data_IF_096057785227
#
_entry.id   IF_096057785227
#
_cell.length_a   1.000
_cell.length_b   1.000
_cell.length_c   1.000
_cell.angle_alpha   90.00
_cell.angle_beta   90.00
_cell.angle_gamma   90.00
#
_symmetry.space_group_name_H-M   'P 1'
#
loop_
_entity.id
_entity.type
_entity.pdbx_description
1 polymer ?
#
# COMPACT_ATOMS: atom_id res chain seq x y z
N UNK A 1 -36.21 15.25 23.52
CA UNK A 1 -35.62 14.74 22.87
C UNK A 1 -35.99 15.42 21.75
N UNK A 2 -34.75 16.24 21.31
CA UNK A 2 -34.60 16.49 20.01
C UNK A 2 -33.43 17.32 19.53
N UNK A 3 -32.17 16.84 19.98
CA UNK A 3 -30.72 17.22 20.18
C UNK A 3 -30.26 15.59 19.30
N UNK A 4 -31.00 14.54 19.06
CA UNK A 4 -29.82 13.43 19.29
C UNK A 4 -29.93 12.71 17.34
N UNK A 5 -30.77 13.77 16.65
CA UNK A 5 -30.82 13.57 15.27
C UNK A 5 -30.17 14.08 14.79
N UNK A 6 -29.58 15.74 14.85
CA UNK A 6 -28.88 16.17 14.00
C UNK A 6 -27.31 15.67 13.99
N UNK A 7 -26.39 14.28 14.59
CA UNK A 7 -25.41 14.09 14.65
C UNK A 7 -25.41 13.32 13.71
N UNK A 8 -26.36 12.27 12.86
CA UNK A 8 -26.56 11.08 12.41
C UNK A 8 -26.22 11.44 11.29
N UNK A 9 -26.53 12.73 10.26
CA UNK A 9 -26.54 13.41 8.88
C UNK A 9 -24.99 13.69 8.10
N UNK A 10 -24.21 14.02 9.16
CA UNK A 10 -22.87 13.90 8.50
C UNK A 10 -21.88 12.93 8.60
N UNK A 11 -22.33 12.41 6.99
CA UNK A 11 -21.30 11.20 6.49
C UNK A 11 -19.73 11.37 6.65
N UNK A 12 -19.10 11.55 7.58
CA UNK A 12 -17.90 11.90 7.60
C UNK A 12 -16.83 10.80 6.12
N UNK A 13 -16.74 11.61 4.78
CA UNK A 13 -15.75 10.94 4.27
C UNK A 13 -14.61 10.55 4.57
N UNK A 14 -14.92 9.41 4.75
CA UNK A 14 -13.54 8.33 5.12
C UNK A 14 -12.59 8.29 4.27
N UNK A 15 -11.34 8.46 4.25
CA UNK A 15 -10.50 8.80 2.82
C UNK A 15 -9.69 7.37 3.52
N UNK A 16 -9.58 6.49 2.30
CA UNK A 16 -8.50 5.03 2.36
C UNK A 16 -7.55 5.41 3.15
N UNK A 17 -7.25 4.67 3.57
CA UNK A 17 -5.78 4.39 4.03
C UNK A 17 -4.49 4.66 3.00
N UNK A 18 -3.40 5.11 2.90
CA UNK A 18 -2.61 4.74 1.92
C UNK A 18 -2.13 3.29 1.78
N UNK A 19 -1.70 2.98 2.51
CA UNK A 19 -1.34 1.15 2.55
C UNK A 19 -3.10 0.61 1.90
N UNK A 20 -4.20 0.76 2.02
CA UNK A 20 -5.03 0.55 1.17
C UNK A 20 -5.07 0.61 -0.09
N UNK A 21 -4.86 2.39 -0.74
CA UNK A 21 -4.74 2.56 -2.09
C UNK A 21 -3.25 2.02 -3.01
N UNK A 22 -2.40 1.63 -1.76
CA UNK A 22 -1.29 0.87 -2.90
C UNK A 22 -1.70 -0.41 -3.02
N UNK A 23 -2.35 -1.31 -2.53
CA UNK A 23 -3.08 -2.62 -2.43
C UNK A 23 -3.71 -2.39 -3.84
N UNK A 24 -4.73 -1.38 -3.46
CA UNK A 24 -6.20 -1.39 -4.36
C UNK A 24 -5.33 -1.08 -5.70
N UNK A 25 -4.37 0.03 -6.09
CA UNK A 25 -3.47 0.20 -7.10
C UNK A 25 -3.23 -0.86 -7.55
N UNK A 26 -2.01 -1.83 -7.12
CA UNK A 26 -1.56 -2.93 -7.60
C UNK A 26 -1.97 -3.99 -7.44
N UNK A 27 -3.55 -4.31 -8.39
CA UNK A 27 -4.60 -5.40 -7.95
C UNK A 27 -4.48 -6.52 -6.65
N UNK A 28 -3.95 -5.89 -5.72
CA UNK A 28 -3.71 -6.89 -4.27
C UNK A 28 -2.52 -8.32 -5.15
N UNK A 29 -1.66 -7.66 -5.52
CA UNK A 29 -0.43 -8.66 -6.44
C UNK A 29 0.97 -7.96 -6.31
N UNK A 30 1.62 -8.60 -5.99
CA UNK A 30 2.96 -8.22 -5.67
C UNK A 30 3.67 -7.54 -7.50
N UNK A 31 3.81 -6.53 -7.39
CA UNK A 31 4.29 -5.81 -8.78
C UNK A 31 5.15 -6.17 -9.11
N UNK A 32 6.27 -7.04 -8.62
CA UNK A 32 7.36 -7.61 -9.09
C UNK A 32 7.43 -9.02 -9.72
N UNK A 33 6.70 -10.02 -9.00
CA UNK A 33 6.03 -11.35 -9.50
C UNK A 33 4.73 -11.90 -9.66
N UNK A 34 3.93 -10.88 -9.55
CA UNK A 34 2.11 -11.22 -9.65
C UNK A 34 1.42 -12.17 -8.80
N UNK A 35 2.58 -12.90 -7.52
CA UNK A 35 1.68 -13.87 -6.54
C UNK A 35 0.60 -12.35 -5.86
N UNK A 36 -0.28 -12.82 -5.21
CA UNK A 36 -1.35 -12.24 -4.46
C UNK A 36 -1.88 -13.48 -3.41
N UNK A 37 -3.05 -13.31 -2.96
CA UNK A 37 -3.28 -14.57 -1.55
C UNK A 37 -3.26 -15.81 -1.89
N UNK A 38 -4.21 -15.79 -3.53
CA UNK A 38 -4.26 -17.14 -3.65
C UNK A 38 -3.28 -17.78 -4.23
N UNK A 39 -1.87 -17.81 -3.96
CA UNK A 39 -0.16 -17.96 -4.24
C UNK A 39 0.16 -18.01 -2.65
N UNK A 40 -0.93 -17.90 -1.71
CA UNK A 40 0.13 -18.03 -0.22
C UNK A 40 0.72 -16.72 -0.16
N UNK A 41 0.69 -15.54 -0.96
CA UNK A 41 1.97 -14.33 -0.44
C UNK A 41 1.18 -13.46 0.17
N UNK A 42 2.44 -13.12 1.55
CA UNK A 42 1.97 -12.31 2.26
C UNK A 42 2.34 -10.52 1.61
N UNK A 43 1.55 -9.84 1.21
CA UNK A 43 1.63 -8.67 0.90
C UNK A 43 1.96 -7.55 1.59
N UNK A 44 3.25 -6.68 1.47
CA UNK A 44 3.75 -5.61 2.14
C UNK A 44 3.74 -4.30 1.00
N UNK A 45 3.37 -3.40 1.60
CA UNK A 45 3.92 -1.69 1.01
C UNK A 45 5.03 -1.54 1.28
N UNK A 46 6.01 -1.51 0.44
CA UNK A 46 7.24 -1.53 0.45
C UNK A 46 7.70 0.02 -0.50
N UNK A 47 8.47 0.74 -0.06
CA UNK A 47 9.32 1.97 -0.68
C UNK A 47 9.96 1.73 -1.63
N UNK A 48 9.60 2.53 -2.64
CA UNK A 48 10.70 2.31 -3.96
C UNK A 48 11.82 2.55 -3.64
N UNK A 49 12.01 4.37 -3.75
CA UNK A 49 13.25 4.28 -3.12
C UNK A 49 13.46 4.00 -1.08
N UNK A 50 14.38 3.05 -0.88
CA UNK A 50 14.42 2.68 0.78
C UNK A 50 13.75 3.88 1.32
N UNK A 51 13.67 3.87 2.69
CA UNK A 51 13.26 4.94 3.30
C UNK A 51 14.60 5.14 4.05
N UNK A 52 15.53 4.26 4.02
CA UNK A 52 17.19 4.52 4.54
C UNK A 52 17.81 5.49 3.37
N UNK A 53 17.78 5.31 2.54
CA UNK A 53 18.21 6.34 1.46
C UNK A 53 17.08 7.77 1.01
N UNK A 54 16.25 8.24 2.21
CA UNK A 54 15.56 9.09 1.96
C UNK A 54 14.40 8.91 1.11
N UNK A 55 13.98 7.71 0.91
CA UNK A 55 12.07 7.57 0.53
C UNK A 55 11.31 8.84 1.05
N UNK A 56 10.42 8.67 0.59
CA UNK A 56 9.41 9.71 1.50
C UNK A 56 8.17 8.69 1.53
N UNK A 57 7.65 8.87 2.45
CA UNK A 57 6.59 7.81 2.87
C UNK A 57 4.68 8.74 2.24
N UNK A 58 5.13 8.18 0.72
CA UNK A 58 3.88 8.65 -0.14
C UNK A 58 3.49 8.28 -1.01
N UNK A 59 2.37 8.45 -1.41
CA UNK A 59 1.82 6.85 -2.73
C UNK A 59 2.41 6.64 -3.66
N UNK A 60 3.13 7.51 -4.55
CA UNK A 60 4.25 7.42 -5.38
C UNK A 60 5.53 6.98 -5.06
N UNK A 61 5.65 7.11 -3.96
CA UNK A 61 6.88 6.16 -3.63
C UNK A 61 6.88 4.92 -2.73
N UNK A 62 5.63 4.40 -2.95
CA UNK A 62 5.04 2.64 -2.28
C UNK A 62 4.36 2.29 -3.73
N UNK A 63 4.77 0.92 -3.33
CA UNK A 63 4.53 -0.63 -4.31
C UNK A 63 4.30 -1.58 -3.63
N UNK A 64 3.30 -2.56 -4.26
CA UNK A 64 3.07 -3.59 -3.07
C UNK A 64 4.00 -4.81 -3.95
N UNK A 65 4.91 -5.37 -2.27
CA UNK A 65 6.03 -6.54 -3.07
C UNK A 65 5.57 -7.97 -1.96
N UNK A 66 5.32 -9.13 -2.56
CA UNK A 66 5.48 -9.72 -1.49
C UNK A 66 6.31 -10.14 -0.72
N UNK A 67 6.30 -10.67 0.44
CA UNK A 67 7.13 -10.96 1.55
C UNK A 67 8.94 -11.11 1.34
N UNK A 68 9.02 -12.05 0.29
CA UNK A 68 9.89 -12.81 -0.59
C UNK A 68 10.66 -11.56 -1.34
N UNK A 69 9.79 -11.10 -2.55
CA UNK A 69 10.31 -10.00 -3.48
C UNK A 69 10.97 -9.03 -2.54
N UNK A 70 9.68 -8.47 -1.50
CA UNK A 70 10.67 -7.53 -0.40
C UNK A 70 12.02 -7.58 0.16
N UNK A 71 11.78 -8.82 0.42
CA UNK A 71 13.50 -9.59 1.72
C UNK A 71 14.14 -9.30 0.73
N UNK A 72 14.10 -9.85 -0.66
CA UNK A 72 14.97 -9.82 -1.86
C UNK A 72 15.40 -8.74 -2.40
N UNK A 73 14.73 -7.26 -2.60
CA UNK A 73 15.19 -5.81 -2.84
C UNK A 73 15.69 -5.39 -1.99
N UNK A 74 14.96 -5.51 -0.32
CA UNK A 74 15.57 -5.08 0.83
C UNK A 74 15.87 -2.97 0.25
N UNK A 75 17.39 -2.58 0.84
CA UNK A 75 17.21 -1.63 0.64
C UNK A 75 18.73 -1.59 -0.33
N UNK A 76 18.56 -2.25 -1.26
CA UNK A 76 19.48 -2.19 -2.28
C UNK A 76 19.40 -2.02 -3.58
N UNK A 77 17.65 -1.97 -3.76
CA UNK A 77 17.58 -1.57 -5.22
C UNK A 77 16.57 -0.66 -4.72
N UNK A 78 15.94 0.48 -6.07
CA UNK A 78 15.43 1.41 -5.83
C UNK A 78 14.44 1.65 -7.76
N UNK A 79 14.59 0.07 -8.27
CA UNK A 79 13.52 0.20 -9.35
C UNK A 79 12.06 0.36 -8.72
N UNK A 80 11.47 0.80 -9.70
CA UNK A 80 10.44 1.07 -9.88
C UNK A 80 9.86 -0.03 -10.97
N UNK A 81 8.87 -1.34 -9.26
CA UNK A 81 8.73 -2.50 -10.38
C UNK A 81 7.42 -2.70 -10.37
N UNK A 82 6.70 -1.23 -11.07
CA UNK A 82 4.97 -0.98 -11.03
C UNK A 82 5.35 -1.32 -13.33
N UNK A 83 4.62 -1.88 -13.54
CA UNK A 83 4.38 -1.69 -14.94
C UNK A 83 3.76 -0.35 -15.46
#
# INVERSE_FOLDING_TARGET
MLQVRQAAEKRVKTIPSIRWQVFQRDDWRCVSCGKGSPHGAILQVDHIIPRSKGGKDALENYQTLCNLCNLGKSNRDDTDLRW
#
